data_IF_528499002583
#
_entry.id   IF_528499002583
#
_cell.length_a   1.000
_cell.length_b   1.000
_cell.length_c   1.000
_cell.angle_alpha   90.00
_cell.angle_beta   90.00
_cell.angle_gamma   90.00
#
_symmetry.space_group_name_H-M   'P 1'
#
loop_
_entity.id
_entity.type
_entity.pdbx_description
1 polymer ?
#
# COMPACT_ATOMS: atom_id res chain seq x y z
N UNK A 1 -18.75 5.61 -20.40
CA UNK A 1 -18.37 4.59 -19.61
C UNK A 1 -17.41 4.92 -18.71
N UNK A 2 -16.30 4.01 -18.66
CA UNK A 2 -15.42 2.72 -19.30
C UNK A 2 -17.21 1.26 -19.07
N UNK A 3 -16.44 0.30 -19.81
CA UNK A 3 -17.53 -0.84 -19.59
C UNK A 3 -17.05 -2.04 -18.78
N UNK A 4 -18.20 -2.59 -18.11
CA UNK A 4 -17.45 -3.42 -17.34
C UNK A 4 -16.33 -4.45 -17.76
N UNK A 5 -16.50 -5.24 -19.16
CA UNK A 5 -15.51 -6.07 -19.56
C UNK A 5 -13.98 -4.96 -19.95
N UNK A 6 -14.10 -3.77 -19.80
CA UNK A 6 -12.78 -2.58 -19.90
C UNK A 6 -12.17 -2.90 -18.61
N UNK A 7 -12.76 -2.16 -17.88
CA UNK A 7 -12.63 -2.70 -16.15
C UNK A 7 -11.94 -3.49 -15.89
N UNK A 8 -11.98 -4.87 -16.59
CA UNK A 8 -11.65 -5.89 -16.31
C UNK A 8 -10.55 -6.25 -17.12
N UNK A 9 -9.91 -5.69 -18.11
CA UNK A 9 -8.65 -5.85 -19.01
C UNK A 9 -7.88 -4.49 -18.36
N UNK A 10 -8.65 -3.56 -18.13
CA UNK A 10 -7.35 -2.37 -17.20
C UNK A 10 -7.01 -2.93 -16.16
N UNK A 11 -7.62 -4.42 -15.14
CA UNK A 11 -7.34 -4.45 -13.72
C UNK A 11 -6.25 -5.42 -14.30
N UNK A 12 -6.96 -6.09 -14.98
CA UNK A 12 -5.71 -7.38 -15.62
C UNK A 12 -4.11 -7.01 -16.07
N UNK A 13 -4.21 -5.81 -16.97
CA UNK A 13 -2.80 -5.23 -17.18
C UNK A 13 -2.44 -4.78 -16.57
N UNK A 14 -2.91 -3.63 -15.89
CA UNK A 14 -2.00 -3.33 -14.29
C UNK A 14 -1.69 -4.20 -13.29
N UNK A 15 -2.41 -5.32 -13.33
CA UNK A 15 -2.06 -6.40 -12.59
C UNK A 15 -0.78 -6.55 -12.82
N UNK A 16 -0.51 -7.23 -13.90
CA UNK A 16 0.47 -7.55 -14.85
C UNK A 16 2.01 -6.83 -14.73
N UNK A 17 1.62 -5.70 -14.86
CA UNK A 17 2.65 -4.16 -14.87
C UNK A 17 2.94 -3.94 -13.86
N UNK A 18 1.92 -3.91 -12.74
CA UNK A 18 2.30 -3.97 -11.06
C UNK A 18 3.04 -5.21 -10.61
N UNK A 19 2.73 -6.33 -10.63
CA UNK A 19 3.89 -7.68 -10.34
C UNK A 19 5.12 -7.58 -11.11
N UNK A 20 5.15 -7.16 -12.61
CA UNK A 20 6.32 -6.94 -13.28
C UNK A 20 7.21 -5.74 -12.46
N UNK A 21 6.60 -4.83 -12.11
CA UNK A 21 7.63 -3.49 -11.58
C UNK A 21 8.02 -4.13 -10.50
N UNK A 22 7.45 -4.77 -9.52
CA UNK A 22 7.98 -5.12 -8.52
C UNK A 22 9.74 -6.23 -8.45
N UNK A 23 9.11 -6.35 -9.24
CA UNK A 23 10.33 -7.99 -10.30
C UNK A 23 11.40 -7.36 -10.90
N UNK A 24 11.04 -5.81 -12.04
CA UNK A 24 12.17 -5.78 -12.58
C UNK A 24 12.70 -4.33 -12.34
N UNK A 25 11.75 -3.20 -12.15
CA UNK A 25 11.89 -1.89 -12.55
C UNK A 25 12.41 -1.09 -10.84
N UNK A 26 11.48 -2.14 -9.54
CA UNK A 26 11.93 -1.64 -8.05
C UNK A 26 13.45 -1.65 -7.82
N UNK A 27 14.17 -2.94 -8.49
CA UNK A 27 15.33 -3.49 -8.56
C UNK A 27 16.59 -2.36 -8.98
N UNK A 28 15.75 -2.17 -10.62
CA UNK A 28 16.36 -1.23 -11.08
C UNK A 28 16.45 -0.01 -10.96
N UNK A 29 15.68 0.77 -10.40
CA UNK A 29 15.54 2.00 -9.49
C UNK A 29 16.52 2.11 -8.03
N UNK A 30 16.79 1.18 -7.28
CA UNK A 30 17.54 1.21 -6.40
C UNK A 30 18.83 0.89 -7.01
N UNK A 31 19.01 0.13 -7.76
CA UNK A 31 20.17 -0.10 -8.01
C UNK A 31 21.27 0.85 -8.79
N UNK A 32 20.04 1.42 -9.95
CA UNK A 32 20.82 2.40 -10.96
C UNK A 32 20.82 3.51 -10.63
N UNK A 33 19.36 4.19 -10.15
CA UNK A 33 18.68 5.45 -9.87
C UNK A 33 18.46 6.08 -8.78
N UNK A 34 19.07 5.03 -7.61
CA UNK A 34 19.50 5.06 -6.10
C UNK A 34 17.93 5.45 -5.55
N UNK A 35 17.12 5.12 -6.05
CA UNK A 35 15.62 5.43 -5.33
C UNK A 35 15.12 4.12 -4.71
N UNK A 36 14.85 4.02 -3.30
CA UNK A 36 14.72 3.63 -2.35
C UNK A 36 12.47 3.39 -2.03
N UNK A 37 12.18 2.58 -2.57
CA UNK A 37 10.89 2.43 -2.75
C UNK A 37 10.59 1.72 -1.89
N UNK A 38 10.18 1.46 -0.37
CA UNK A 38 10.00 0.59 0.56
C UNK A 38 9.39 -0.91 0.39
N UNK A 39 7.85 -0.03 0.13
CA UNK A 39 6.42 -0.37 -0.47
C UNK A 39 6.88 -1.09 -1.93
N UNK A 40 7.07 -0.39 -2.70
CA UNK A 40 7.14 -0.33 -4.08
C UNK A 40 5.56 0.69 -4.40
N UNK A 41 5.65 1.75 -4.04
CA UNK A 41 4.76 2.26 -4.28
C UNK A 41 4.15 2.72 -5.45
N UNK A 42 5.37 3.03 -6.35
CA UNK A 42 5.82 3.14 -7.78
C UNK A 42 5.20 2.23 -8.49
N UNK A 43 4.97 1.11 -7.85
CA UNK A 43 4.51 -0.39 -9.20
C UNK A 43 3.26 -0.08 -8.92
N UNK A 44 2.86 -0.03 -7.16
CA UNK A 44 1.29 0.08 -7.34
C UNK A 44 0.56 1.44 -7.48
N UNK A 45 0.69 2.32 -7.04
CA UNK A 45 -0.24 3.86 -6.96
C UNK A 45 0.43 4.69 -8.56
N UNK A 46 1.75 4.72 -8.45
CA UNK A 46 2.29 5.29 -10.01
C UNK A 46 2.25 4.92 -11.62
N UNK A 47 2.81 3.85 -11.38
CA UNK A 47 1.93 3.23 -13.25
C UNK A 47 0.70 2.77 -12.95
N UNK A 48 -0.10 2.14 -12.07
CA UNK A 48 -1.62 2.03 -12.27
C UNK A 48 -2.24 3.62 -13.02
N UNK A 49 -1.51 4.48 -11.71
CA UNK A 49 -2.57 5.84 -11.78
C UNK A 49 -2.35 6.19 -12.99
N UNK A 50 -1.16 6.43 -13.52
CA UNK A 50 -0.69 6.58 -14.99
C UNK A 50 -1.51 5.98 -15.95
N UNK A 51 -1.66 4.83 -15.82
CA UNK A 51 -2.46 3.82 -16.89
C UNK A 51 -3.64 4.17 -16.31
N UNK A 52 -4.44 4.73 -15.56
CA UNK A 52 -5.88 5.26 -14.96
C UNK A 52 -5.92 6.41 -15.75
N UNK A 53 -5.05 7.37 -15.68
CA UNK A 53 -5.21 8.62 -16.04
C UNK A 53 -5.28 8.55 -18.01
N UNK A 54 -4.16 8.09 -18.41
CA UNK A 54 -4.54 7.73 -19.65
C UNK A 54 -6.05 7.17 -20.42
N UNK A 55 -6.22 5.71 -19.86
CA UNK A 55 -7.61 5.15 -20.03
C UNK A 55 -8.46 6.24 -19.56
N UNK A 56 -8.94 7.07 -18.48
CA UNK A 56 -9.36 7.93 -18.10
C UNK A 56 -9.77 9.62 -19.40
N UNK A 57 -8.29 9.69 -19.86
CA UNK A 57 -8.81 10.82 -21.00
C UNK A 57 -9.09 10.05 -22.45
N UNK A 58 -8.88 9.10 -22.76
CA UNK A 58 -9.39 8.33 -24.00
C UNK A 58 -10.91 8.07 -23.28
N UNK A 59 -11.12 7.55 -22.61
CA UNK A 59 -13.09 7.45 -22.12
C UNK A 59 -13.47 8.29 -22.18
N UNK A 60 -13.28 9.90 -21.73
CA UNK A 60 -13.56 10.78 -22.06
C UNK A 60 -13.67 11.49 -23.08
N UNK A 61 -12.51 11.44 -23.96
CA UNK A 61 -12.73 11.78 -25.81
C UNK A 61 -13.38 10.94 -26.71
N UNK A 62 -14.01 9.87 -25.92
CA UNK A 62 -14.63 8.70 -26.94
C UNK A 62 -15.92 8.48 -26.29
N UNK A 63 -16.15 9.58 -25.58
CA UNK A 63 -17.44 9.50 -24.72
C UNK A 63 -19.18 10.03 -25.61
N UNK A 64 -19.46 9.36 -25.98
CA UNK A 64 -20.73 9.33 -26.65
C UNK A 64 -22.35 9.56 -26.20
N UNK A 65 -23.42 10.20 -26.75
CA UNK A 65 -24.29 10.06 -26.46
C UNK A 65 -25.26 9.18 -26.48
N UNK A 66 -24.97 8.13 -27.42
CA UNK A 66 -25.42 6.46 -27.67
C UNK A 66 -24.82 5.87 -25.92
N UNK A 67 -24.13 6.29 -25.30
CA UNK A 67 -23.10 5.81 -24.17
C UNK A 67 -23.86 6.08 -22.80
N UNK A 68 -23.94 7.51 -22.69
CA UNK A 68 -24.00 8.34 -21.48
C UNK A 68 -25.52 9.10 -21.92
N UNK A 69 -26.46 8.69 -23.06
CA UNK A 69 -27.34 10.07 -22.73
C UNK A 69 -26.74 11.73 -22.69
N UNK A 70 -27.58 12.38 -23.56
CA UNK A 70 -27.04 13.57 -23.57
C UNK A 70 -27.38 14.22 -22.25
N UNK A 71 -27.95 13.72 -21.16
CA UNK A 71 -27.88 14.26 -19.52
C UNK A 71 -26.85 13.72 -18.94
N UNK A 72 -26.63 12.65 -19.31
CA UNK A 72 -25.39 12.13 -18.90
C UNK A 72 -24.19 12.47 -18.89
N UNK A 73 -23.63 12.72 -20.28
CA UNK A 73 -22.74 13.09 -21.02
C UNK A 73 -22.67 15.44 -20.38
N UNK A 74 -23.51 15.96 -19.89
CA UNK A 74 -23.77 17.03 -19.32
C UNK A 74 -23.38 17.34 -17.61
N UNK A 75 -23.93 15.91 -17.06
CA UNK A 75 -23.73 15.76 -15.37
C UNK A 75 -22.48 15.07 -15.61
N UNK A 76 -21.57 14.57 -16.14
CA UNK A 76 -20.72 13.57 -16.11
C UNK A 76 -19.62 14.76 -16.47
N UNK A 77 -19.24 15.45 -16.80
CA UNK A 77 -18.57 16.20 -17.65
C UNK A 77 -18.61 17.94 -17.46
N UNK A 78 -19.67 18.02 -16.61
CA UNK A 78 -20.22 19.18 -16.34
C UNK A 78 -20.31 20.10 -17.35
N UNK A 79 -20.67 19.86 -18.47
CA UNK A 79 -20.74 20.87 -19.83
C UNK A 79 -22.44 21.82 -19.37
N UNK A 80 -22.20 22.50 -18.48
CA UNK A 80 -23.09 24.11 -17.64
C UNK A 80 -22.27 24.99 -18.36
N UNK A 81 -23.54 25.95 -17.70
CA UNK A 81 -22.68 27.02 -17.94
C UNK A 81 -21.85 27.40 -18.70
N UNK A 82 -20.70 28.35 -18.87
CA UNK A 82 -19.42 29.05 -19.19
C UNK A 82 -18.78 27.50 -20.24
N UNK A 83 -19.03 26.22 -20.10
CA UNK A 83 -18.34 24.81 -20.27
C UNK A 83 -19.65 24.44 -21.24
N UNK A 84 -20.69 25.06 -21.39
CA UNK A 84 -21.56 23.76 -22.03
C UNK A 84 -21.58 23.65 -23.95
N UNK A 85 -21.08 24.22 -24.33
CA UNK A 85 -20.53 23.97 -25.62
C UNK A 85 -18.65 23.11 -25.64
N UNK A 86 -18.31 23.08 -24.64
CA UNK A 86 -17.31 22.44 -24.50
C UNK A 86 -17.52 20.52 -25.06
N UNK A 87 -16.43 20.22 -26.46
CA UNK A 87 -16.89 19.01 -26.74
C UNK A 87 -15.58 17.75 -25.90
N UNK A 88 -16.73 16.60 -26.29
CA UNK A 88 -15.83 15.18 -25.56
C UNK A 88 -14.59 15.12 -25.67
N UNK A 89 -13.69 15.52 -27.37
CA UNK A 89 -12.70 15.99 -27.17
C UNK A 89 -11.41 16.98 -26.09
N UNK A 90 -11.94 17.95 -26.04
CA UNK A 90 -11.81 18.78 -25.00
C UNK A 90 -11.82 18.70 -23.69
N UNK A 91 -12.41 17.70 -23.72
CA UNK A 91 -12.66 17.02 -21.91
C UNK A 91 -11.66 16.01 -21.63
N UNK A 92 -11.28 15.22 -22.88
CA UNK A 92 -10.21 14.06 -23.09
C UNK A 92 -8.73 14.65 -23.04
N UNK A 93 -8.70 15.85 -23.44
CA UNK A 93 -7.29 16.96 -23.49
C UNK A 93 -7.26 16.91 -22.19
N UNK A 94 -8.33 18.14 -21.10
CA UNK A 94 -7.89 18.48 -20.19
C UNK A 94 -7.96 17.17 -18.96
N UNK A 95 -8.44 15.81 -19.15
CA UNK A 95 -7.70 15.05 -18.20
C UNK A 95 -6.71 14.72 -18.53
N UNK A 96 -6.07 14.57 -19.65
CA UNK A 96 -4.62 14.38 -20.06
C UNK A 96 -3.74 15.23 -19.03
N UNK A 97 -4.20 16.68 -19.39
CA UNK A 97 -3.72 17.94 -18.82
C UNK A 97 -3.81 17.87 -17.55
N UNK A 98 -4.37 17.19 -16.83
CA UNK A 98 -4.98 17.05 -15.47
C UNK A 98 -4.07 16.06 -14.94
N UNK A 99 -3.50 15.27 -15.48
CA UNK A 99 -3.04 13.77 -14.78
C UNK A 99 -0.99 14.86 -15.15
N UNK A 100 -0.95 15.14 -16.34
CA UNK A 100 0.28 15.94 -16.69
C UNK A 100 0.93 16.80 -15.28
N UNK A 101 0.05 17.97 -15.02
CA UNK A 101 0.08 19.11 -13.34
C UNK A 101 -0.16 18.11 -12.77
N UNK A 102 -0.86 16.83 -12.04
CA UNK A 102 -0.55 15.82 -10.90
C UNK A 102 0.77 15.34 -10.69
N UNK A 103 1.51 14.91 -11.84
CA UNK A 103 2.68 14.34 -12.20
C UNK A 103 3.66 15.63 -11.52
N UNK A 104 3.78 16.58 -12.33
CA UNK A 104 4.61 17.84 -11.61
C UNK A 104 4.77 18.19 -10.34
N UNK A 105 3.63 18.16 -10.19
CA UNK A 105 2.78 18.75 -9.01
C UNK A 105 3.34 17.54 -7.61
N UNK A 106 3.33 16.51 -8.05
CA UNK A 106 3.87 15.34 -7.06
C UNK A 106 5.03 15.27 -7.01
N UNK A 107 5.97 15.04 -7.81
CA UNK A 107 7.59 15.58 -8.29
C UNK A 107 7.96 16.59 -7.43
N UNK A 108 7.63 18.09 -8.01
CA UNK A 108 8.17 19.17 -7.16
C UNK A 108 7.64 19.40 -5.63
N UNK A 109 6.81 18.74 -5.01
CA UNK A 109 6.57 19.25 -4.24
C UNK A 109 6.96 18.26 -3.21
N UNK A 110 6.77 16.66 -3.96
CA UNK A 110 8.14 15.47 -3.24
C UNK A 110 9.36 15.95 -2.95
N UNK A 111 9.97 16.55 -4.14
CA UNK A 111 11.42 17.15 -4.05
C UNK A 111 11.27 18.45 -2.88
N UNK A 112 10.66 19.08 -3.10
CA UNK A 112 11.07 20.36 -1.81
C UNK A 112 10.59 20.07 -0.14
N UNK A 113 9.98 19.19 -0.36
CA UNK A 113 9.25 18.21 1.18
C UNK A 113 10.46 17.56 1.69
N UNK A 114 10.75 16.74 0.98
CA UNK A 114 12.16 15.60 0.89
C UNK A 114 13.33 16.68 1.19
N UNK A 115 13.22 17.64 0.58
CA UNK A 115 14.69 18.44 0.68
C UNK A 115 14.95 19.13 2.35
N UNK A 116 13.48 19.40 2.54
CA UNK A 116 13.26 20.11 4.14
C UNK A 116 13.58 18.65 5.18
N UNK A 117 12.93 17.26 4.53
CA UNK A 117 13.10 16.74 5.57
C UNK A 117 14.43 15.83 5.70
N UNK A 118 15.54 16.50 4.88
CA UNK A 118 16.88 16.18 5.07
C UNK A 118 17.67 16.85 6.00
N UNK A 119 16.79 17.92 6.79
CA UNK A 119 17.39 19.06 7.53
C UNK A 119 17.80 17.93 9.00
N UNK A 120 18.73 17.69 9.73
CA UNK A 120 19.17 16.95 10.86
C UNK A 120 18.56 17.35 12.38
N UNK A 121 17.80 17.09 12.05
CA UNK A 121 16.47 18.41 13.28
C UNK A 121 15.17 17.31 13.35
N UNK A 122 14.98 16.16 13.21
CA UNK A 122 13.88 15.41 13.13
C UNK A 122 13.92 13.99 13.83
N UNK A 123 14.89 13.48 14.07
CA UNK A 123 15.02 12.48 14.89
C UNK A 123 15.41 11.20 14.19
N UNK A 124 15.11 11.23 12.92
CA UNK A 124 15.67 10.35 11.73
C UNK A 124 16.49 8.91 12.64
N UNK A 125 16.78 7.98 12.35
CA UNK A 125 17.31 6.78 12.47
C UNK A 125 18.90 7.15 11.63
N UNK A 126 19.81 6.60 12.20
CA UNK A 126 21.41 5.88 11.25
C UNK A 126 20.57 5.24 10.14
N UNK A 127 21.15 5.08 9.13
CA UNK A 127 20.88 3.98 8.08
C UNK A 127 20.86 2.60 8.56
N UNK A 128 21.74 2.12 9.83
CA UNK A 128 21.80 0.53 9.88
C UNK A 128 21.03 0.27 10.98
N UNK A 129 20.46 1.59 11.55
CA UNK A 129 19.06 1.31 12.41
C UNK A 129 17.63 1.57 11.60
N UNK A 130 17.30 1.66 10.58
CA UNK A 130 16.53 1.66 9.79
C UNK A 130 15.78 0.05 9.58
N UNK A 131 14.48 0.57 9.57
CA UNK A 131 13.61 -1.04 9.84
C UNK A 131 13.15 -0.98 11.51
N UNK A 132 14.14 -1.00 11.83
CA UNK A 132 14.26 -1.44 13.70
C UNK A 132 13.33 -0.78 14.21
N UNK A 133 12.21 -0.99 14.93
CA UNK A 133 11.34 -0.44 16.64
C UNK A 133 11.95 -0.05 17.28
N UNK A 134 13.21 -0.61 17.62
CA UNK A 134 13.62 -0.74 19.51
C UNK A 134 13.98 0.90 19.06
N UNK A 135 14.38 1.88 18.08
CA UNK A 135 14.55 2.98 17.90
C UNK A 135 13.59 4.20 18.51
N UNK A 136 12.20 3.53 18.58
CA UNK A 136 11.71 4.31 18.92
C UNK A 136 10.22 3.92 19.74
N UNK A 137 10.47 2.34 19.64
CA UNK A 137 9.25 1.85 21.08
C UNK A 137 10.09 1.24 22.08
N UNK A 138 9.39 1.01 23.15
CA UNK A 138 10.10 0.38 24.07
C UNK A 138 9.55 -1.11 23.98
N UNK A 139 10.88 -2.07 23.61
CA UNK A 139 10.27 -3.25 23.18
C UNK A 139 9.47 -4.46 24.16
N UNK A 140 8.63 -5.61 24.34
CA UNK A 140 9.02 -6.46 25.20
C UNK A 140 10.20 -7.15 25.51
N UNK A 141 10.15 -7.04 26.88
CA UNK A 141 11.56 -8.05 27.53
C UNK A 141 11.22 -9.48 26.88
N UNK A 142 12.37 -10.25 26.48
CA UNK A 142 12.43 -11.35 25.49
C UNK A 142 11.59 -12.46 26.42
N UNK A 143 11.67 -12.55 27.64
CA UNK A 143 10.65 -13.31 28.54
C UNK A 143 8.94 -13.17 27.87
N UNK A 144 9.03 -12.01 27.64
CA UNK A 144 7.47 -11.26 27.51
C UNK A 144 6.99 -12.27 25.88
N UNK A 145 8.03 -11.44 25.19
CA UNK A 145 7.65 -11.71 23.40
C UNK A 145 7.76 -13.68 23.60
N UNK A 146 8.51 -14.54 24.20
CA UNK A 146 8.60 -16.17 24.02
C UNK A 146 7.36 -16.09 24.81
N UNK A 147 6.30 -15.36 25.62
CA UNK A 147 4.89 -15.86 26.36
C UNK A 147 3.98 -15.60 25.51
N UNK A 148 3.91 -14.61 24.71
CA UNK A 148 3.07 -13.99 23.75
C UNK A 148 2.69 -15.06 22.33
N UNK A 149 3.79 -15.17 22.31
CA UNK A 149 4.29 -16.23 21.29
C UNK A 149 3.34 -17.43 21.10
N UNK A 150 2.96 -18.13 22.41
CA UNK A 150 2.91 -19.05 22.62
C UNK A 150 1.44 -19.05 22.24
N UNK A 151 0.57 -19.80 21.60
CA UNK A 151 -0.84 -19.91 21.42
C UNK A 151 -1.63 -20.46 22.90
N UNK A 152 -2.48 -19.99 23.24
CA UNK A 152 -2.84 -19.98 25.22
C UNK A 152 -3.37 -21.39 25.61
N UNK A 153 -3.69 -21.79 24.33
CA UNK A 153 -3.88 -23.67 24.32
C UNK A 153 -2.67 -24.46 25.12
N UNK A 154 -1.53 -24.10 24.19
CA UNK A 154 0.17 -24.58 24.80
C UNK A 154 0.61 -24.29 26.12
N UNK A 155 0.43 -22.65 26.40
CA UNK A 155 0.38 -22.41 27.52
C UNK A 155 0.09 -23.16 28.94
N UNK A 156 -1.49 -22.87 28.42
CA UNK A 156 -2.58 -24.07 29.31
C UNK A 156 -1.96 -25.20 29.55
N UNK A 157 -1.82 -25.65 28.36
CA UNK A 157 -1.30 -27.57 28.57
C UNK A 157 0.12 -27.44 28.95
N UNK A 158 0.97 -26.62 28.90
CA UNK A 158 2.20 -26.27 29.68
C UNK A 158 2.25 -26.42 31.06
N UNK A 159 1.86 -25.19 31.85
CA UNK A 159 1.37 -25.43 32.59
C UNK A 159 0.23 -26.48 33.37
N UNK A 160 -0.64 -27.10 32.78
CA UNK A 160 -1.31 -28.08 33.61
C UNK A 160 -0.59 -29.53 33.22
N UNK A 161 0.71 -30.14 32.50
CA UNK A 161 1.61 -30.58 32.71
C UNK A 161 2.48 -31.09 33.57
N UNK A 162 3.23 -29.73 33.99
CA UNK A 162 4.19 -29.33 35.18
C UNK A 162 3.49 -29.73 35.97
N UNK A 163 1.79 -28.78 36.60
CA UNK A 163 1.18 -29.07 37.55
C UNK A 163 1.16 -30.98 37.90
N UNK A 164 0.78 -31.08 36.74
CA UNK A 164 0.54 -32.96 36.73
C UNK A 164 1.85 -33.73 37.65
N UNK A 165 2.76 -33.21 36.92
CA UNK A 165 4.20 -33.74 37.82
C UNK A 165 4.69 -33.39 39.07
N UNK A 166 4.67 -32.20 39.25
CA UNK A 166 4.46 -31.75 40.59
C UNK A 166 3.25 -32.85 42.05
N UNK A 167 2.16 -32.82 41.37
CA UNK A 167 1.48 -33.50 41.82
C UNK A 167 1.89 -34.46 41.66
N UNK A 168 1.81 -35.34 40.76
CA UNK A 168 2.64 -37.24 40.45
C UNK A 168 3.89 -37.04 41.82
N UNK A 169 4.93 -36.29 41.81
CA UNK A 169 5.91 -36.49 42.40
C UNK A 169 5.52 -36.60 43.95
N UNK A 170 4.81 -35.13 44.25
CA UNK A 170 4.58 -34.98 45.94
C UNK A 170 3.75 -36.52 46.15
N UNK A 171 2.46 -37.05 45.44
CA UNK A 171 2.00 -38.35 45.78
C UNK A 171 3.20 -39.54 45.74
N UNK A 172 3.98 -39.63 45.32
CA UNK A 172 5.13 -40.71 45.15
C UNK A 172 5.62 -40.72 46.40
N UNK A 173 6.46 -39.21 46.74
CA UNK A 173 7.14 -39.17 48.07
C UNK A 173 6.36 -39.20 49.22
N UNK A 174 4.98 -39.08 49.21
CA UNK A 174 4.09 -39.34 49.86
C UNK A 174 3.90 -41.07 50.56
N UNK A 175 3.83 -41.70 49.66
CA UNK A 175 3.47 -43.24 49.85
C UNK A 175 5.06 -43.61 49.94
N UNK A 176 6.01 -43.30 49.18
CA UNK A 176 7.56 -44.25 50.04
C UNK A 176 7.90 -43.49 51.57
N UNK A 177 6.65 -42.67 52.22
CA UNK A 177 7.02 -42.99 53.62
C UNK A 177 5.60 -43.38 54.53
N UNK A 178 5.34 -43.88 54.28
CA UNK A 178 4.05 -44.61 54.74
C UNK A 178 3.88 -46.63 54.42
N UNK A 179 5.07 -47.18 54.74
CA UNK A 179 5.13 -48.69 55.29
C UNK A 179 7.03 -49.28 55.31
#
# INVERSE_FOLDING_TARGET
MISPYGALIVGFLCGIISTMGYIFISPFLEKTLKIQDTCGIHNLHAMPGVIGGIVGAITAAAASESVYGKQGLINTFDFTGDFKDRTVLTQGGYQAAGMCVSIVFGVAGGAIVGSILKLPIWGDPADENCFDDEVYWELPDEEEEHQESIPPILEYNNHMIHKQQDLSESNFSVEHCES
#
